data_IF_712278682195
#
_entry.id   IF_712278682195
#
_cell.length_a   1.000
_cell.length_b   1.000
_cell.length_c   1.000
_cell.angle_alpha   90.00
_cell.angle_beta   90.00
_cell.angle_gamma   90.00
#
_symmetry.space_group_name_H-M   'P 1'
#
loop_
_entity.id
_entity.type
_entity.pdbx_description
1 polymer ?
#
# COMPACT_ATOMS: atom_id res chain seq x y z
N UNK A 1 3.41 -15.54 -10.17
CA UNK A 1 4.76 -15.63 -9.25
C UNK A 1 3.99 -13.87 -8.47
N UNK A 2 4.17 -14.74 -6.76
CA UNK A 2 3.71 -14.25 -5.67
C UNK A 2 4.88 -12.63 -5.74
N UNK A 3 4.62 -11.67 -5.63
CA UNK A 3 4.83 -10.57 -4.95
C UNK A 3 5.24 -10.96 -3.37
N UNK A 4 6.15 -11.08 -3.23
CA UNK A 4 6.73 -11.52 -1.65
C UNK A 4 6.60 -9.95 -1.27
N UNK A 5 5.90 -9.52 -0.96
CA UNK A 5 6.00 -7.87 0.13
C UNK A 5 6.89 -7.36 1.08
N UNK A 6 7.58 -9.32 1.34
CA UNK A 6 8.68 -8.87 2.26
C UNK A 6 10.15 -8.92 1.51
N UNK A 7 10.39 -8.71 0.49
CA UNK A 7 11.66 -8.89 -0.76
C UNK A 7 12.19 -7.52 -1.73
N UNK A 8 10.00 -6.63 -1.42
CA UNK A 8 10.60 -5.12 -1.85
C UNK A 8 10.26 -4.06 -0.69
N UNK A 9 11.41 -3.88 -0.65
CA UNK A 9 11.25 -2.11 0.03
C UNK A 9 10.51 -1.28 -1.55
N UNK A 10 9.31 -1.47 -1.12
CA UNK A 10 8.45 -0.61 -1.96
C UNK A 10 8.67 0.68 -2.50
N UNK A 11 8.55 0.91 -3.77
CA UNK A 11 9.02 2.04 -4.26
C UNK A 11 9.15 3.01 -3.44
N UNK A 12 10.04 3.93 -2.35
CA UNK A 12 9.58 4.50 -1.66
C UNK A 12 9.20 6.53 -2.58
N UNK A 13 8.72 6.25 -3.94
CA UNK A 13 8.16 7.82 -4.40
C UNK A 13 7.15 7.99 -3.90
N UNK A 14 6.37 7.11 -3.53
CA UNK A 14 4.83 8.02 -3.36
C UNK A 14 4.69 8.59 -1.71
N UNK A 15 4.60 9.76 -1.60
CA UNK A 15 5.06 10.44 -0.24
C UNK A 15 3.39 10.16 0.77
N UNK A 16 2.30 9.83 0.13
CA UNK A 16 1.04 9.08 0.36
C UNK A 16 1.28 8.18 1.39
N UNK A 17 1.98 7.03 1.10
CA UNK A 17 2.34 5.81 1.15
C UNK A 17 3.23 5.55 2.39
N UNK A 18 4.56 6.52 2.14
CA UNK A 18 5.10 7.18 3.47
C UNK A 18 4.19 7.20 4.18
N UNK A 19 3.42 8.80 4.22
CA UNK A 19 2.50 9.36 5.60
C UNK A 19 2.06 7.85 6.14
N UNK A 20 1.45 6.92 5.07
CA UNK A 20 0.81 6.35 6.07
C UNK A 20 1.52 5.17 6.49
N UNK A 21 2.43 4.64 6.18
CA UNK A 21 3.11 3.56 6.77
C UNK A 21 4.22 4.43 8.09
N UNK A 22 4.52 6.04 8.25
CA UNK A 22 4.82 6.71 9.30
C UNK A 22 3.55 6.99 10.51
N UNK A 23 2.40 6.83 9.92
CA UNK A 23 1.16 6.70 10.59
C UNK A 23 0.78 5.41 11.09
N UNK A 24 1.52 4.30 10.74
CA UNK A 24 1.60 2.99 11.57
C UNK A 24 0.57 2.25 10.65
N UNK A 25 0.17 2.52 9.43
CA UNK A 25 0.18 1.67 8.64
C UNK A 25 0.93 0.32 7.95
N UNK A 26 0.54 -0.87 7.78
CA UNK A 26 1.04 -1.83 7.35
C UNK A 26 0.65 -2.45 6.18
N UNK A 27 1.43 -2.63 4.74
CA UNK A 27 1.12 -3.33 3.85
C UNK A 27 0.50 -4.94 4.18
N UNK A 28 -0.28 -5.36 3.70
CA UNK A 28 -1.35 -6.39 4.10
C UNK A 28 -1.13 -6.99 2.37
N UNK A 29 -0.89 -8.37 2.42
CA UNK A 29 -1.47 -8.99 1.33
C UNK A 29 -2.24 -10.10 1.38
N UNK A 30 -3.62 -9.57 -0.22
CA UNK A 30 -4.87 -10.56 0.90
C UNK A 30 -4.48 -11.13 -1.11
N UNK A 31 -3.21 -11.18 -1.75
CA UNK A 31 -3.30 -12.28 -3.03
C UNK A 31 -3.18 -11.74 -4.29
N UNK A 32 -2.61 -10.25 -4.23
CA UNK A 32 -1.99 -9.32 -5.39
C UNK A 32 -0.97 -9.64 -5.91
N UNK A 33 -0.52 -9.67 -6.85
CA UNK A 33 0.49 -9.82 -8.22
C UNK A 33 1.35 -8.89 -7.61
N UNK A 34 1.11 -7.67 -7.98
CA UNK A 34 1.53 -6.70 -7.40
C UNK A 34 1.56 -5.73 -8.97
N UNK A 35 0.72 -6.62 -9.90
CA UNK A 35 0.47 -5.46 -11.56
C UNK A 35 -0.85 -4.25 -11.14
N UNK A 36 -1.43 -4.61 -10.06
CA UNK A 36 -2.49 -3.76 -9.66
C UNK A 36 -2.34 -2.49 -9.51
N UNK A 37 -3.19 -0.81 -9.91
CA UNK A 37 -2.58 0.12 -9.99
C UNK A 37 -2.66 0.70 -7.85
N UNK A 38 -2.87 -0.23 -7.16
CA UNK A 38 -3.23 0.35 -5.67
C UNK A 38 -2.66 -1.08 -5.05
N UNK A 39 -2.15 -0.22 -4.06
CA UNK A 39 -1.15 -1.09 -2.33
C UNK A 39 -2.62 -1.18 -1.70
N UNK A 40 -2.42 -2.28 -0.65
CA UNK A 40 -3.51 -3.28 0.20
C UNK A 40 -2.69 -2.33 1.46
N UNK A 41 -2.86 -1.87 2.47
CA UNK A 41 -2.60 -1.63 3.81
C UNK A 41 -3.53 -2.18 4.70
N UNK A 42 -3.43 -2.01 6.04
CA UNK A 42 -3.74 -2.62 6.84
C UNK A 42 -3.79 -0.83 7.69
N UNK A 43 -4.05 -0.35 8.73
CA UNK A 43 -4.47 0.73 9.75
C UNK A 43 -3.69 0.14 11.08
N UNK A 44 -3.13 0.90 11.87
CA UNK A 44 -3.10 0.20 13.28
C UNK A 44 -4.21 -0.80 13.57
N UNK A 45 -5.65 -0.33 13.46
CA UNK A 45 -6.70 -0.77 14.28
C UNK A 45 -6.89 -2.50 13.34
N UNK A 46 -6.47 -2.87 12.57
CA UNK A 46 -5.93 -4.04 11.64
C UNK A 46 -7.32 -3.55 10.00
N UNK A 47 -7.51 -2.35 10.02
CA UNK A 47 -9.08 -2.30 8.97
C UNK A 47 -7.81 -2.14 7.88
N UNK A 48 -8.65 -3.42 6.57
CA UNK A 48 -7.82 -3.55 5.25
C UNK A 48 -8.26 -1.75 4.63
N UNK A 49 -7.50 -1.45 4.12
CA UNK A 49 -7.75 -0.34 2.55
C UNK A 49 -6.76 -0.05 1.69
N UNK A 50 -7.70 0.33 0.11
CA UNK A 50 -6.42 -0.38 -0.72
C UNK A 50 -6.04 1.69 -1.08
N UNK A 51 -4.71 1.98 -1.20
CA UNK A 51 -4.28 3.00 -1.85
C UNK A 51 -3.83 2.98 -3.14
N UNK A 52 -4.81 3.61 -3.81
CA UNK A 52 -4.56 4.08 -5.12
C UNK A 52 -3.26 4.80 -5.81
N UNK A 53 -2.29 3.97 -6.59
CA UNK A 53 -1.41 4.72 -7.03
C UNK A 53 -1.16 5.87 -7.38
N UNK A 54 -2.47 6.52 -7.69
CA UNK A 54 -2.75 7.75 -8.54
C UNK A 54 -3.71 9.11 -7.65
N UNK A 55 -2.94 9.86 -7.53
CA UNK A 55 -3.42 11.04 -7.02
C UNK A 55 -4.98 10.86 -7.47
N UNK A 56 -6.42 10.91 -6.39
CA UNK A 56 -7.70 11.10 -7.03
C UNK A 56 -7.99 13.20 -6.35
N UNK A 57 -8.46 13.42 -7.91
CA UNK A 57 -8.61 14.94 -7.27
C UNK A 57 -10.16 14.98 -6.33
N UNK A 58 -9.85 15.72 -5.09
CA UNK A 58 -11.52 15.62 -4.34
C UNK A 58 -12.21 16.13 -5.31
N UNK A 59 -13.86 15.30 -5.00
CA UNK A 59 -14.64 15.98 -5.86
C UNK A 59 -15.70 16.87 -5.20
#
# INVERSE_FOLDING_TARGET
MACRITELVLDVHDPELERLLAAGARPVDIGQTGDESWHVLADPEGNEFCLPRRRVAPV
#
